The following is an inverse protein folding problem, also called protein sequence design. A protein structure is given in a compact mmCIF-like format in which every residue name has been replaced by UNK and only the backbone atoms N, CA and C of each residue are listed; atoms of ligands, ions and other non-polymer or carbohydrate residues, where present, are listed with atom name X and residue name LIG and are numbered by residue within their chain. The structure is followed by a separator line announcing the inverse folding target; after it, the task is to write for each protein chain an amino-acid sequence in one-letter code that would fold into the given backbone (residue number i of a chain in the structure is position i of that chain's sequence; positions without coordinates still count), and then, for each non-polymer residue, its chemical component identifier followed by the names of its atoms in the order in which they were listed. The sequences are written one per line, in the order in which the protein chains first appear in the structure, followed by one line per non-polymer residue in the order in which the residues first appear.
data_IF_738114544049
#
_entry.id   IF_738114544049
#
_cell.length_a   1.000
_cell.length_b   1.000
_cell.length_c   1.000
_cell.angle_alpha   90.00
_cell.angle_beta   90.00
_cell.angle_gamma   90.00
#
_symmetry.space_group_name_H-M   'P 1'
#
loop_
_entity.id
_entity.type
_entity.pdbx_description
1 polymer ?
#
# COMPACT_ATOMS: atom_id res chain seq x y z
N UNK A 1 -63.78 14.57 47.47
CA UNK A 1 -62.50 15.75 47.45
C UNK A 1 -61.80 15.88 48.01
N UNK A 2 -60.58 15.56 48.67
CA UNK A 2 -59.25 15.41 47.18
C UNK A 2 -58.37 14.73 47.36
N UNK A 3 -57.44 13.65 46.65
CA UNK A 3 -56.38 13.02 47.39
C UNK A 3 -55.39 13.63 48.24
N UNK A 4 -54.54 13.50 48.90
CA UNK A 4 -52.99 13.64 49.27
C UNK A 4 -52.47 13.03 48.10
N UNK A 5 -52.01 13.99 47.71
CA UNK A 5 -50.28 13.17 46.82
C UNK A 5 -48.83 13.40 47.10
N UNK A 6 -48.55 12.81 47.52
CA UNK A 6 -46.79 12.62 47.97
C UNK A 6 -45.95 13.66 47.17
N UNK A 7 -45.26 14.35 47.00
CA UNK A 7 -44.22 14.95 46.79
C UNK A 7 -42.92 14.34 47.32
N UNK A 8 -42.54 13.16 46.57
CA UNK A 8 -41.11 12.69 46.43
C UNK A 8 -40.29 13.64 45.45
N UNK A 9 -39.55 14.08 45.20
CA UNK A 9 -38.97 14.95 44.30
C UNK A 9 -37.84 13.72 44.71
N UNK A 10 -37.58 12.80 43.31
CA UNK A 10 -36.30 12.38 43.06
C UNK A 10 -35.69 13.18 42.14
N UNK A 11 -34.86 13.38 42.68
CA UNK A 11 -33.55 14.32 41.57
C UNK A 11 -32.07 13.09 41.43
N UNK A 12 -32.93 12.41 40.50
CA UNK A 12 -32.33 11.69 39.55
C UNK A 12 -31.45 12.19 38.70
N UNK A 13 -30.75 13.25 38.38
CA UNK A 13 -30.01 13.70 37.25
C UNK A 13 -28.53 12.81 36.74
N UNK A 14 -29.50 12.27 35.45
CA UNK A 14 -28.79 10.89 35.10
C UNK A 14 -27.55 12.12 34.43
N UNK A 15 -26.44 12.69 34.32
CA UNK A 15 -25.53 12.76 33.44
C UNK A 15 -25.06 11.67 32.36
N UNK A 16 -25.96 11.78 31.56
CA UNK A 16 -25.60 11.34 30.00
C UNK A 16 -24.45 11.97 29.43
N UNK A 17 -23.46 12.01 29.61
CA UNK A 17 -22.14 12.38 29.04
C UNK A 17 -22.28 11.53 28.05
N UNK A 18 -23.03 12.27 27.08
CA UNK A 18 -22.82 10.90 25.75
C UNK A 18 -21.30 11.17 25.20
N UNK A 19 -20.42 10.40 25.41
CA UNK A 19 -19.18 10.24 24.54
C UNK A 19 -20.44 9.82 23.31
N UNK A 20 -20.02 10.81 22.44
CA UNK A 20 -20.20 10.45 21.05
C UNK A 20 -19.28 9.83 20.71
N UNK A 21 -19.36 8.24 20.77
CA UNK A 21 -18.34 7.52 19.93
C UNK A 21 -17.44 8.10 18.59
N UNK A 22 -16.46 8.58 18.89
CA UNK A 22 -15.78 9.17 17.48
C UNK A 22 -15.99 8.81 15.94
N UNK A 23 -16.76 8.72 15.59
CA UNK A 23 -16.94 7.81 13.76
C UNK A 23 -15.30 7.40 13.79
N UNK A 24 -15.02 6.16 13.95
CA UNK A 24 -14.04 6.03 13.18
C UNK A 24 -14.35 6.38 11.69
N UNK A 25 -13.34 7.33 10.76
CA UNK A 25 -13.44 7.44 9.23
C UNK A 25 -13.35 6.21 8.46
N UNK A 26 -12.46 4.91 8.94
CA UNK A 26 -12.16 4.01 8.41
C UNK A 26 -13.58 2.81 8.08
N UNK A 27 -14.53 3.21 9.32
CA UNK A 27 -15.62 2.70 9.59
C UNK A 27 -16.45 2.67 8.45
N UNK A 28 -16.72 4.24 8.40
CA UNK A 28 -17.37 5.52 7.62
C UNK A 28 -16.55 4.77 5.66
N UNK A 29 -15.67 4.74 6.00
CA UNK A 29 -15.58 4.40 4.17
C UNK A 29 -15.72 2.83 3.89
N UNK A 30 -15.22 1.91 4.53
CA UNK A 30 -15.78 0.11 5.05
C UNK A 30 -17.39 -0.03 4.60
N UNK A 31 -17.95 0.64 5.07
CA UNK A 31 -19.74 1.12 4.82
C UNK A 31 -19.94 1.28 3.58
N UNK A 32 -18.74 2.56 2.65
CA UNK A 32 -19.16 3.16 1.59
C UNK A 32 -19.06 2.37 0.57
N UNK A 33 -17.58 1.57 0.86
CA UNK A 33 -17.05 0.32 -0.35
C UNK A 33 -18.28 -0.56 -0.12
N UNK A 34 -18.67 -1.57 0.98
CA UNK A 34 -19.48 -2.45 0.84
C UNK A 34 -20.85 -2.12 0.25
N UNK A 35 -21.76 -0.76 0.28
CA UNK A 35 -22.73 -0.34 0.14
C UNK A 35 -22.50 -0.52 -1.87
N UNK A 36 -21.52 0.41 -1.89
CA UNK A 36 -21.27 0.26 -3.37
C UNK A 36 -20.98 -1.03 -3.66
N UNK A 37 -20.35 -2.41 -3.99
CA UNK A 37 -20.28 -3.67 -4.18
C UNK A 37 -21.49 -4.02 -3.89
N UNK A 38 -22.90 -3.96 -3.33
CA UNK A 38 -24.18 -4.59 -3.24
C UNK A 38 -24.98 -3.72 -3.65
N UNK A 39 -24.59 -2.89 -4.61
CA UNK A 39 -24.97 -1.42 -6.20
C UNK A 39 -25.94 -0.78 -4.92
N UNK A 40 -25.94 -0.80 -3.72
CA UNK A 40 -26.74 0.56 -2.78
C UNK A 40 -25.69 1.88 -2.94
N UNK A 41 -26.09 2.33 -4.52
CA UNK A 41 -24.98 3.75 -4.55
C UNK A 41 -25.70 4.71 -4.12
N UNK A 42 -26.87 5.30 -3.66
CA UNK A 42 -27.48 6.25 -2.81
C UNK A 42 -26.73 5.96 -1.22
N UNK A 43 -26.74 4.68 -0.40
CA UNK A 43 -26.30 4.60 0.50
C UNK A 43 -24.29 5.24 0.54
N UNK A 44 -23.98 4.40 -0.47
CA UNK A 44 -22.56 4.05 -0.89
C UNK A 44 -22.48 5.85 -1.36
N UNK A 45 -22.95 6.80 -2.18
CA UNK A 45 -22.42 8.50 -1.69
C UNK A 45 -22.75 8.89 -0.63
N UNK A 46 -24.16 8.53 0.05
CA UNK A 46 -23.64 9.42 1.50
C UNK A 46 -22.90 8.60 2.15
N UNK A 47 -22.19 7.72 2.47
CA UNK A 47 -21.29 7.60 2.99
C UNK A 47 -19.92 8.02 2.60
N UNK A 48 -19.44 8.16 1.27
CA UNK A 48 -18.38 8.84 0.75
C UNK A 48 -18.27 10.51 0.96
N UNK A 49 -19.32 10.88 0.65
CA UNK A 49 -19.28 12.53 1.09
C UNK A 49 -19.20 12.64 2.67
N UNK A 50 -19.73 11.90 3.24
CA UNK A 50 -19.57 11.61 4.64
C UNK A 50 -17.94 11.60 5.60
N UNK A 51 -17.19 10.52 4.43
CA UNK A 51 -15.76 9.99 4.79
C UNK A 51 -15.06 11.45 4.37
N UNK A 52 -15.19 11.85 3.05
CA UNK A 52 -14.93 13.29 2.94
C UNK A 52 -14.12 14.13 3.77
N UNK A 53 -15.28 14.22 4.52
CA UNK A 53 -15.09 15.36 5.76
C UNK A 53 -14.55 15.03 6.86
N UNK A 54 -14.10 13.87 7.23
CA UNK A 54 -13.38 13.45 8.49
C UNK A 54 -12.35 12.56 7.69
N UNK A 55 -12.13 12.64 6.85
CA UNK A 55 -10.62 12.31 5.97
C UNK A 55 -9.64 13.05 6.36
N UNK A 56 -8.39 12.50 6.65
CA UNK A 56 -7.01 12.89 6.88
C UNK A 56 -6.22 13.75 6.17
N UNK A 57 -6.18 12.66 4.83
CA UNK A 57 -5.42 12.90 3.70
C UNK A 57 -6.07 13.25 2.62
N UNK A 58 -5.73 14.17 1.63
CA UNK A 58 -5.66 14.09 0.43
C UNK A 58 -6.19 12.95 -0.86
N UNK A 59 -5.45 12.14 -0.97
CA UNK A 59 -5.87 10.38 -1.63
C UNK A 59 -6.37 9.79 -0.94
N UNK A 60 -7.05 10.02 0.02
CA UNK A 60 -8.35 9.16 0.40
C UNK A 60 -9.88 9.99 0.16
N UNK A 61 -9.25 11.38 0.31
CA UNK A 61 -10.70 12.19 -0.29
C UNK A 61 -10.98 12.68 -1.41
N UNK A 62 -9.70 12.26 -2.65
CA UNK A 62 -9.52 11.87 -4.02
C UNK A 62 -10.43 10.41 -4.31
N UNK A 63 -10.14 9.94 -3.80
CA UNK A 63 -10.63 8.50 -4.25
C UNK A 63 -12.41 8.05 -3.41
N UNK A 64 -12.32 9.36 -2.44
CA UNK A 64 -13.80 8.92 -1.77
C UNK A 64 -14.51 9.97 -2.75
N UNK A 65 -14.21 11.02 -3.51
CA UNK A 65 -15.24 11.69 -4.20
C UNK A 65 -15.02 11.56 -5.69
N UNK A 66 -14.04 10.43 -6.00
CA UNK A 66 -14.36 9.60 -7.34
C UNK A 66 -15.39 8.84 -7.17
N UNK A 67 -15.61 7.68 -6.12
CA UNK A 67 -16.35 6.67 -5.86
C UNK A 67 -17.54 7.33 -5.66
N UNK A 68 -17.89 8.36 -5.13
CA UNK A 68 -19.30 9.07 -4.66
C UNK A 68 -19.81 9.66 -6.21
N UNK A 69 -18.52 10.31 -7.36
CA UNK A 69 -19.20 10.39 -8.68
C UNK A 69 -19.56 9.04 -9.75
N UNK A 70 -19.10 7.98 -9.13
CA UNK A 70 -19.42 6.60 -10.03
C UNK A 70 -20.57 6.25 -9.63
N UNK A 71 -21.06 6.44 -8.15
CA UNK A 71 -22.18 6.38 -7.50
C UNK A 71 -23.59 7.09 -8.03
N UNK A 72 -22.77 8.46 -8.13
CA UNK A 72 -24.12 9.26 -8.63
C UNK A 72 -24.75 9.16 -10.53
N UNK A 73 -23.41 8.63 -11.19
CA UNK A 73 -23.34 8.91 -12.26
C UNK A 73 -24.22 7.18 -12.79
N UNK A 74 -24.13 5.99 -11.75
CA UNK A 74 -24.70 4.87 -11.81
C UNK A 74 -26.45 5.24 -10.76
N UNK A 75 -26.46 6.66 -10.53
CA UNK A 75 -27.87 6.90 -10.00
C UNK A 75 -28.46 8.13 -11.37
N UNK A 76 -27.82 8.21 -12.37
CA UNK A 76 -28.09 9.11 -13.47
C UNK A 76 -28.03 9.89 -13.25
N UNK A 77 -27.17 10.80 -11.86
CA UNK A 77 -27.63 12.43 -11.27
C UNK A 77 -26.33 12.83 -11.79
N UNK A 78 -26.50 13.19 -13.16
CA UNK A 78 -25.05 13.82 -13.74
C UNK A 78 -24.97 15.09 -13.36
N UNK A 79 -25.70 15.99 -12.46
CA UNK A 79 -24.60 17.43 -12.38
C UNK A 79 -24.36 16.96 -10.92
N UNK A 80 -24.78 16.18 -10.20
CA UNK A 80 -24.29 15.83 -8.84
C UNK A 80 -22.76 15.24 -9.20
N UNK A 81 -22.94 14.13 -10.31
CA UNK A 81 -21.78 13.36 -10.50
C UNK A 81 -20.47 14.39 -10.96
N UNK A 82 -20.96 15.67 -12.04
CA UNK A 82 -19.67 16.16 -12.09
C UNK A 82 -18.98 17.31 -11.28
N UNK A 83 -19.94 17.71 -9.74
CA UNK A 83 -19.63 18.09 -8.42
C UNK A 83 -18.53 17.59 -7.69
N UNK A 84 -18.51 15.70 -7.76
CA UNK A 84 -17.81 15.06 -7.17
C UNK A 84 -16.89 14.66 -7.99
N UNK A 85 -16.87 15.10 -9.87
CA UNK A 85 -15.49 14.91 -10.37
C UNK A 85 -14.17 15.81 -9.97
N UNK A 86 -15.30 17.14 -9.99
CA UNK A 86 -14.41 18.59 -9.95
C UNK A 86 -13.69 18.40 -8.58
N UNK A 87 -14.57 17.82 -7.16
CA UNK A 87 -13.73 17.43 -6.34
C UNK A 87 -12.68 16.84 -5.85
N UNK A 88 -13.04 15.58 -6.90
CA UNK A 88 -11.39 14.62 -7.01
C UNK A 88 -10.46 15.09 -7.49
N UNK A 89 -10.80 16.33 -9.09
CA UNK A 89 -9.92 16.58 -9.35
C UNK A 89 -8.80 17.72 -8.63
N UNK A 90 -9.78 19.02 -7.71
CA UNK A 90 -9.24 19.50 -6.28
C UNK A 90 -8.04 18.29 -5.51
N UNK A 91 -8.93 17.17 -5.55
CA UNK A 91 -8.08 16.69 -4.29
C UNK A 91 -6.74 16.05 -5.28
N UNK A 92 -6.57 16.31 -6.46
CA UNK A 92 -5.23 15.65 -6.76
C UNK A 92 -5.75 14.30 -8.32
N UNK A 93 -6.69 14.74 -8.60
CA UNK A 93 -6.87 13.21 -9.55
C UNK A 93 -6.88 13.80 -10.89
N UNK A 94 -5.87 13.01 -11.88
CA UNK A 94 -5.16 13.34 -12.95
C UNK A 94 -5.38 12.45 -14.11
N UNK A 95 -5.84 11.25 -13.61
CA UNK A 95 -5.49 10.07 -14.60
C UNK A 95 -6.93 9.83 -15.61
N UNK A 96 -6.55 10.62 -16.91
CA UNK A 96 -7.31 10.89 -18.12
C UNK A 96 -8.00 9.19 -18.22
N UNK A 97 -6.80 8.49 -18.87
CA UNK A 97 -6.93 7.32 -19.00
C UNK A 97 -8.47 6.07 -17.95
N UNK A 98 -8.29 6.41 -17.32
CA UNK A 98 -8.76 5.38 -16.11
C UNK A 98 -10.15 6.73 -16.21
N UNK A 99 -10.44 7.86 -16.11
CA UNK A 99 -12.43 8.21 -16.20
C UNK A 99 -12.84 7.54 -17.66
N UNK A 100 -11.62 7.84 -18.92
CA UNK A 100 -12.23 7.41 -20.52
C UNK A 100 -12.67 6.03 -20.21
N UNK A 101 -11.73 4.86 -19.54
CA UNK A 101 -12.37 3.80 -19.64
C UNK A 101 -13.42 3.12 -18.27
N UNK A 102 -13.79 3.94 -17.17
CA UNK A 102 -14.67 3.48 -16.47
C UNK A 102 -16.04 3.01 -16.93
N UNK A 103 -16.41 2.02 -16.69
CA UNK A 103 -17.83 2.18 -17.09
C UNK A 103 -19.11 2.70 -16.34
N UNK A 104 -18.46 2.96 -15.05
CA UNK A 104 -19.79 3.81 -14.10
C UNK A 104 -19.83 5.20 -14.30
N UNK A 105 -18.70 6.00 -15.42
CA UNK A 105 -18.90 7.44 -15.75
C UNK A 105 -19.68 7.55 -17.41
N UNK A 106 -20.10 6.29 -18.23
CA UNK A 106 -20.13 6.11 -19.42
C UNK A 106 -21.82 7.12 -19.87
N UNK A 107 -22.51 7.51 -18.73
CA UNK A 107 -23.74 8.38 -19.12
C UNK A 107 -23.23 9.68 -18.94
N UNK A 108 -22.12 10.09 -18.60
CA UNK A 108 -21.30 11.63 -18.21
C UNK A 108 -21.08 12.13 -19.49
N UNK A 109 -20.49 10.66 -20.47
CA UNK A 109 -19.44 11.04 -21.62
C UNK A 109 -20.28 11.95 -23.28
N UNK A 110 -21.69 11.47 -22.92
CA UNK A 110 -22.83 12.55 -23.59
C UNK A 110 -22.90 13.93 -23.19
N UNK A 111 -22.59 14.22 -22.00
CA UNK A 111 -22.73 15.67 -21.63
C UNK A 111 -21.46 16.92 -21.75
N UNK A 112 -22.24 18.01 -22.39
CA UNK A 112 -21.40 19.03 -22.75
C UNK A 112 -20.28 19.13 -22.18
N UNK A 113 -19.96 18.97 -20.66
CA UNK A 113 -19.40 19.19 -19.77
C UNK A 113 -17.55 17.91 -19.80
N UNK A 114 -18.62 16.89 -20.16
CA UNK A 114 -17.58 15.60 -20.24
C UNK A 114 -15.79 16.23 -21.21
N UNK A 115 -16.18 16.79 -22.26
CA UNK A 115 -15.15 17.20 -23.29
C UNK A 115 -14.12 18.27 -21.98
N UNK A 116 -14.84 19.15 -22.11
CA UNK A 116 -14.14 20.34 -21.21
C UNK A 116 -13.45 19.39 -19.97
N UNK A 117 -14.05 18.54 -19.22
CA UNK A 117 -13.23 17.62 -18.09
C UNK A 117 -12.12 16.74 -18.47
N UNK A 118 -12.38 16.17 -19.31
CA UNK A 118 -11.66 15.27 -20.10
C UNK A 118 -10.36 16.22 -20.54
N UNK A 119 -10.36 17.41 -21.22
CA UNK A 119 -9.39 18.11 -21.94
C UNK A 119 -8.42 19.38 -20.51
N UNK A 120 -9.04 19.01 -19.43
CA UNK A 120 -7.73 19.72 -18.47
C UNK A 120 -7.22 19.15 -17.69
N UNK A 121 -7.50 17.30 -17.90
CA UNK A 121 -6.52 16.10 -17.23
C UNK A 121 -5.54 16.43 -18.76
N UNK A 122 -4.26 15.60 -17.75
CA UNK A 122 -3.09 15.17 -18.48
C UNK A 122 -3.38 14.32 -19.52
N UNK A 123 -2.68 14.06 -20.77
CA UNK A 123 -3.19 12.51 -21.48
C UNK A 123 -2.20 11.35 -20.74
N UNK A 124 -1.36 11.66 -19.87
CA UNK A 124 -0.23 10.69 -19.05
C UNK A 124 0.29 10.89 -18.12
N UNK A 125 0.19 10.19 -16.91
CA UNK A 125 1.40 10.28 -16.12
C UNK A 125 2.42 9.34 -16.84
N UNK A 126 2.99 10.55 -17.78
CA UNK A 126 4.60 10.15 -18.55
C UNK A 126 5.47 10.03 -17.07
N UNK A 127 5.68 8.49 -16.51
CA UNK A 127 6.31 8.62 -15.48
C UNK A 127 7.95 8.55 -16.63
N UNK A 128 8.90 8.72 -15.64
CA UNK A 128 10.54 9.21 -16.52
C UNK A 128 10.61 8.30 -16.76
N UNK A 129 11.31 7.76 -18.18
CA UNK A 129 12.28 6.63 -18.61
C UNK A 129 13.58 6.58 -18.29
N UNK A 130 13.92 7.88 -17.61
CA UNK A 130 15.40 7.96 -17.42
C UNK A 130 16.01 7.57 -15.85
N UNK A 131 16.58 6.44 -15.70
CA UNK A 131 16.61 6.01 -14.57
C UNK A 131 17.26 7.44 -13.13
N UNK A 132 18.74 8.46 -14.28
CA UNK A 132 18.69 9.43 -13.43
C UNK A 132 17.81 10.41 -13.33
N UNK A 133 16.86 10.43 -13.69
CA UNK A 133 15.75 11.60 -13.22
C UNK A 133 15.28 11.39 -11.93
N UNK A 134 14.98 10.08 -11.40
CA UNK A 134 14.39 9.55 -10.44
C UNK A 134 14.61 10.38 -8.89
N UNK A 135 14.06 10.97 -8.58
CA UNK A 135 14.50 11.94 -7.47
C UNK A 135 13.78 10.71 -5.98
N UNK A 136 15.39 10.66 -5.34
CA UNK A 136 15.45 9.71 -3.76
C UNK A 136 14.57 11.06 -2.42
N UNK A 137 13.27 10.70 -2.49
CA UNK A 137 13.09 11.87 -1.19
C UNK A 137 13.21 11.09 0.22
N UNK A 138 13.87 11.77 1.08
CA UNK A 138 13.99 11.67 2.48
C UNK A 138 14.18 12.41 3.20
N UNK A 139 13.46 13.50 2.70
CA UNK A 139 13.13 14.40 3.66
C UNK A 139 12.29 13.78 5.24
N UNK A 140 10.81 13.49 4.73
CA UNK A 140 10.20 13.28 5.64
C UNK A 140 10.87 12.26 7.16
N UNK A 141 12.06 11.64 6.41
CA UNK A 141 12.45 10.90 7.68
C UNK A 141 12.61 12.06 8.36
N UNK A 142 13.63 12.93 8.16
CA UNK A 142 14.12 14.05 8.62
C UNK A 142 12.82 14.86 9.74
N UNK A 143 12.26 14.91 8.76
CA UNK A 143 11.21 16.05 9.63
C UNK A 143 10.33 14.84 10.76
N UNK A 144 10.21 14.02 10.61
CA UNK A 144 9.97 12.70 12.08
C UNK A 144 10.66 12.97 12.95
N UNK A 145 12.20 13.08 12.68
CA UNK A 145 12.86 13.31 14.15
C UNK A 145 12.95 14.20 14.63
N UNK A 146 12.56 15.80 13.79
CA UNK A 146 12.46 17.09 14.18
C UNK A 146 11.80 16.67 15.37
N UNK A 147 10.09 16.39 14.70
CA UNK A 147 8.97 16.37 15.29
C UNK A 147 8.76 15.56 16.51
N UNK A 148 9.54 14.48 16.23
CA UNK A 148 10.09 13.41 17.49
C UNK A 148 10.56 13.84 18.70
N UNK A 149 11.45 14.64 18.17
CA UNK A 149 12.14 15.06 19.55
C UNK A 149 11.72 16.20 20.04
N UNK A 150 10.94 17.26 19.37
CA UNK A 150 9.94 18.34 19.93
C UNK A 150 8.40 17.86 20.02
N UNK A 151 8.11 16.48 20.40
CA UNK A 151 6.78 15.92 21.05
C UNK A 151 7.30 15.16 22.31
N UNK A 152 8.48 14.64 22.91
CA UNK A 152 9.07 14.35 24.00
C UNK A 152 9.25 15.21 25.05
N UNK A 153 9.51 16.26 24.16
CA UNK A 153 9.67 17.98 25.25
C UNK A 153 8.69 18.38 25.85
N UNK A 154 7.68 17.98 24.78
CA UNK A 154 5.81 18.42 25.42
C UNK A 154 4.91 17.61 24.83
N UNK A 155 4.85 17.05 25.79
CA UNK A 155 4.05 15.21 25.51
C UNK A 155 2.61 15.84 25.43
N UNK A 156 1.87 17.21 26.05
CA UNK A 156 0.51 17.62 26.16
C UNK A 156 0.38 17.94 24.75
N UNK A 157 1.37 18.09 24.09
CA UNK A 157 1.27 18.85 22.36
C UNK A 157 1.69 18.28 21.19
N UNK A 158 1.81 16.80 22.00
CA UNK A 158 2.76 15.88 20.85
C UNK A 158 1.91 15.81 19.40
N UNK A 159 0.66 15.78 19.29
CA UNK A 159 -0.16 15.71 18.50
C UNK A 159 -0.03 17.16 17.51
N UNK A 160 -0.03 18.52 18.01
CA UNK A 160 -0.22 19.81 17.45
C UNK A 160 1.29 19.64 16.64
N UNK A 161 2.51 19.10 17.30
CA UNK A 161 3.48 19.38 16.91
C UNK A 161 4.25 18.21 16.10
N UNK A 162 3.44 17.03 15.73
CA UNK A 162 3.42 15.67 14.82
C UNK A 162 2.77 16.82 13.59
N UNK A 163 1.26 17.48 13.90
CA UNK A 163 0.84 18.10 12.63
C UNK A 163 1.64 19.27 11.56
N UNK A 164 1.91 19.95 12.75
CA UNK A 164 3.47 21.07 12.22
C UNK A 164 4.36 20.92 11.23
N UNK A 165 4.92 19.84 12.42
CA UNK A 165 6.26 19.37 12.39
C UNK A 165 5.97 18.64 11.25
N UNK A 166 5.42 17.81 11.22
CA UNK A 166 5.76 16.52 10.16
C UNK A 166 4.51 16.58 8.54
N UNK A 167 3.01 16.19 9.33
CA UNK A 167 2.11 15.97 8.48
C UNK A 167 1.82 17.32 7.27
N UNK A 168 2.07 19.03 7.89
CA UNK A 168 2.30 20.16 7.34
C UNK A 168 3.11 19.79 6.14
N UNK A 169 4.65 19.29 6.72
CA UNK A 169 5.51 19.49 5.90
C UNK A 169 5.76 18.26 4.69
N UNK A 170 4.75 17.63 4.69
CA UNK A 170 4.91 16.05 4.18
C UNK A 170 5.04 16.08 2.71
N UNK A 171 6.02 15.44 1.83
CA UNK A 171 5.51 14.81 0.61
C UNK A 171 4.84 14.79 -0.07
N UNK A 172 4.34 14.85 -1.43
CA UNK A 172 3.89 14.07 -1.97
C UNK A 172 2.85 12.53 -1.97
N UNK A 173 4.90 11.69 -1.74
CA UNK A 173 4.60 10.39 -1.62
C UNK A 173 4.06 9.99 0.25
N UNK A 174 4.79 10.96 1.29
CA UNK A 174 3.97 10.64 2.41
C UNK A 174 2.42 11.07 2.69
N UNK A 175 2.11 12.04 2.12
CA UNK A 175 0.60 11.93 2.09
C UNK A 175 0.09 10.99 1.77
N UNK A 176 0.34 10.20 0.37
CA UNK A 176 -0.52 8.72 -0.11
C UNK A 176 0.17 7.71 0.67
N UNK A 177 1.01 7.63 1.16
CA UNK A 177 1.37 6.84 1.75
C UNK A 177 0.78 6.16 3.12
N UNK A 178 0.42 7.55 4.32
CA UNK A 178 0.00 7.80 5.29
C UNK A 178 -2.02 7.85 4.77
N UNK A 179 -2.32 7.79 4.04
CA UNK A 179 -3.77 8.08 3.75
C UNK A 179 -3.88 6.43 3.30
N UNK A 180 -2.65 5.93 2.35
CA UNK A 180 -2.99 4.46 2.02
C UNK A 180 -2.80 3.34 3.13
N UNK A 181 -1.91 3.22 3.61
CA UNK A 181 -1.22 2.72 5.19
C UNK A 181 -1.62 3.15 5.89
N UNK A 182 -1.50 4.03 6.76
CA UNK A 182 -1.47 4.54 8.05
C UNK A 182 -3.04 4.80 8.15
N UNK A 183 -3.75 5.40 7.34
CA UNK A 183 -4.72 6.10 7.40
C UNK A 183 -5.76 6.87 8.27
N UNK A 184 -5.02 7.01 8.98
CA UNK A 184 -4.56 8.22 9.91
C UNK A 184 -3.72 9.42 10.88
N UNK A 185 -3.73 10.36 11.04
CA UNK A 185 -2.54 10.39 11.72
C UNK A 185 -2.92 10.41 13.10
N UNK A 186 -4.59 10.33 13.98
CA UNK A 186 -4.76 9.54 15.28
C UNK A 186 -4.03 8.06 15.25
N UNK A 187 -4.32 7.94 14.43
CA UNK A 187 -3.33 6.36 14.62
C UNK A 187 -1.65 5.96 14.31
N UNK A 188 -1.52 6.71 13.85
CA UNK A 188 -0.18 7.04 13.39
C UNK A 188 0.61 8.01 14.70
N UNK A 189 -0.07 8.83 15.46
CA UNK A 189 0.51 9.40 16.72
C UNK A 189 0.25 8.29 18.38
N UNK A 190 -0.99 7.80 18.43
CA UNK A 190 -1.27 6.51 18.84
C UNK A 190 0.27 5.23 19.19
N UNK A 191 0.29 5.14 17.41
CA UNK A 191 1.43 3.69 17.14
C UNK A 191 2.65 4.72 17.57
N UNK A 192 3.24 5.56 17.30
CA UNK A 192 4.68 6.15 18.21
C UNK A 192 4.58 6.21 19.42
N UNK A 193 3.62 6.69 19.85
CA UNK A 193 3.98 7.06 21.60
C UNK A 193 3.29 5.16 22.21
N UNK A 194 2.88 4.51 21.52
CA UNK A 194 2.70 2.91 22.41
C UNK A 194 3.93 2.27 22.27
N UNK A 195 5.35 3.05 21.47
CA UNK A 195 6.58 2.02 21.31
C UNK A 195 7.50 3.14 21.37
N UNK A 196 7.75 3.33 22.66
CA UNK A 196 9.04 4.82 22.69
C UNK A 196 10.21 4.43 22.72
N UNK A 197 10.41 2.57 23.56
CA UNK A 197 11.66 2.09 23.18
C UNK A 197 12.17 1.62 22.28
N UNK A 198 11.05 1.07 21.24
CA UNK A 198 11.31 1.34 19.86
C UNK A 198 12.04 2.50 19.02
N UNK A 199 11.21 3.45 19.15
CA UNK A 199 11.73 4.72 19.06
C UNK A 199 12.86 5.29 19.19
N UNK A 200 13.39 5.06 20.64
CA UNK A 200 14.74 5.68 20.79
C UNK A 200 15.74 4.93 20.19
N UNK A 201 15.18 3.63 19.53
CA UNK A 201 16.68 2.61 19.08
C UNK A 201 16.74 2.85 17.99
N UNK A 202 15.91 2.77 16.99
CA UNK A 202 16.26 2.98 15.63
C UNK A 202 16.34 4.29 14.86
N UNK A 203 16.39 5.07 15.42
CA UNK A 203 16.94 6.10 15.06
C UNK A 203 17.89 6.17 13.95
N UNK A 204 19.04 5.91 14.15
CA UNK A 204 20.39 5.55 13.41
C UNK A 204 20.14 4.97 12.34
N UNK A 205 19.08 3.88 12.34
CA UNK A 205 19.25 2.49 11.58
C UNK A 205 18.43 3.31 10.15
N UNK A 206 16.81 4.47 10.60
CA UNK A 206 16.37 5.07 9.89
C UNK A 206 16.92 5.93 8.76
N UNK A 207 18.09 6.44 9.52
CA UNK A 207 18.75 7.47 8.98
C UNK A 207 19.77 7.27 7.73
N UNK A 208 20.21 6.03 8.05
CA UNK A 208 20.56 4.94 7.07
C UNK A 208 20.44 5.08 5.48
N UNK A 209 18.90 5.27 5.27
CA UNK A 209 18.30 5.99 3.94
C UNK A 209 19.01 6.72 3.22
N UNK A 210 19.93 8.02 3.59
CA UNK A 210 20.88 8.56 3.01
C UNK A 210 21.86 8.24 2.34
N UNK A 211 22.30 6.86 2.70
CA UNK A 211 23.53 6.45 2.27
C UNK A 211 23.31 5.51 1.19
N UNK A 212 21.99 5.13 0.98
CA UNK A 212 21.94 3.85 -0.12
C UNK A 212 21.06 4.41 -1.19
N UNK A 213 20.90 6.17 -1.62
CA UNK A 213 20.29 6.38 -2.47
C UNK A 213 21.17 6.41 -4.08
N UNK A 214 22.96 6.14 -3.48
CA UNK A 214 23.03 5.59 -5.05
C UNK A 214 23.24 4.31 -5.65
N UNK A 215 22.66 2.79 -4.58
CA UNK A 215 22.63 1.65 -4.77
C UNK A 215 21.35 1.57 -5.54
N UNK A 216 20.20 2.18 -4.72
CA UNK A 216 18.62 2.62 -5.45
C UNK A 216 19.17 2.58 -6.78
N UNK A 217 20.08 4.09 -7.30
CA UNK A 217 20.24 4.64 -8.51
C UNK A 217 20.96 3.43 -9.24
N UNK A 218 21.65 2.90 -8.59
CA UNK A 218 22.26 1.73 -9.63
C UNK A 218 21.19 0.53 -9.82
N UNK A 219 20.18 0.38 -8.75
CA UNK A 219 19.77 -0.62 -9.75
C UNK A 219 18.01 -0.44 -10.47
N UNK A 220 18.13 0.65 -10.56
CA UNK A 220 17.42 1.07 -11.24
C UNK A 220 17.79 1.64 -13.00
N UNK A 221 19.28 1.63 -13.11
CA UNK A 221 20.39 1.62 -14.41
C UNK A 221 19.97 -0.22 -14.73
N UNK A 222 20.20 -0.98 -14.06
CA UNK A 222 20.05 -2.06 -14.05
C UNK A 222 18.87 -2.71 -14.31
N UNK A 223 17.41 -2.29 -14.58
CA UNK A 223 16.74 -1.98 -14.82
C UNK A 223 16.34 -1.92 -16.46
N UNK A 224 16.73 -0.58 -16.50
CA UNK A 224 16.57 -0.14 -17.46
C UNK A 224 17.54 -0.91 -18.87
N UNK A 225 18.59 -1.53 -18.35
CA UNK A 225 19.52 -2.51 -19.39
C UNK A 225 19.00 -3.75 -19.78
N UNK A 226 18.01 -4.72 -18.69
CA UNK A 226 17.42 -5.69 -19.10
C UNK A 226 15.60 -5.24 -19.36
N UNK A 227 15.56 -4.37 -19.18
CA UNK A 227 13.40 -3.53 -19.65
C UNK A 227 13.72 -2.71 -20.32
N UNK A 228 14.18 -2.19 -21.20
CA UNK A 228 14.25 -0.83 -21.98
C UNK A 228 12.99 0.22 -21.90
N UNK A 229 11.76 -0.31 -21.97
CA UNK A 229 10.45 0.08 -21.48
C UNK A 229 10.29 1.01 -19.95
N UNK A 230 11.06 0.49 -19.25
CA UNK A 230 10.49 0.61 -18.11
C UNK A 230 10.34 2.09 -17.79
N UNK A 231 9.91 2.03 -16.52
CA UNK A 231 9.15 3.32 -15.45
C UNK A 231 9.67 3.52 -14.62
N UNK A 232 10.70 4.98 -14.11
CA UNK A 232 11.25 4.97 -13.01
C UNK A 232 10.65 6.49 -12.16
N UNK A 233 9.38 5.88 -11.44
CA UNK A 233 8.86 6.99 -10.52
C UNK A 233 9.72 7.78 -9.35
N UNK A 234 9.37 8.83 -8.72
CA UNK A 234 10.46 9.31 -7.24
C UNK A 234 10.35 7.76 -6.58
N UNK A 235 11.15 8.36 -5.62
CA UNK A 235 11.29 6.96 -4.36
C UNK A 235 11.02 7.85 -3.01
N UNK A 236 10.43 7.83 -2.33
CA UNK A 236 9.87 8.78 -1.03
C UNK A 236 10.15 7.77 0.41
N UNK A 237 11.09 8.11 1.28
CA UNK A 237 11.13 7.71 2.61
C UNK A 237 10.46 7.92 3.51
N UNK A 238 9.23 7.68 4.60
CA UNK A 238 8.57 8.03 5.30
C UNK A 238 8.00 7.40 7.15
N UNK A 239 8.44 8.05 7.71
CA UNK A 239 7.98 6.82 9.08
C UNK A 239 6.97 6.56 8.79
N UNK A 240 6.48 5.18 9.02
CA UNK A 240 5.10 4.45 8.88
C UNK A 240 4.65 3.84 10.41
N UNK A 241 3.47 3.53 10.45
CA UNK A 241 3.44 2.79 11.65
C UNK A 241 3.03 1.22 11.64
N UNK A 242 4.53 0.72 10.75
CA UNK A 242 4.44 -0.54 10.67
C UNK A 242 3.37 -1.59 9.68
N UNK A 243 2.43 -0.59 8.79
CA UNK A 243 1.07 -1.49 7.93
C UNK A 243 1.95 -1.52 7.03
N UNK A 244 2.93 -1.05 6.67
CA UNK A 244 3.44 -1.44 4.82
C UNK A 244 4.95 -1.29 5.47
N UNK A 245 5.94 -2.76 4.16
CA UNK A 245 7.34 -1.93 3.85
C UNK A 245 7.83 -1.35 2.76
N UNK A 246 6.78 -1.62 1.88
CA UNK A 246 6.58 -0.50 0.39
C UNK A 246 5.02 -0.50 0.11
N UNK A 247 5.42 0.23 -0.85
CA UNK A 247 3.72 0.25 -2.02
C UNK A 247 4.38 1.29 -2.91
N UNK A 248 2.96 1.22 -3.93
CA UNK A 248 3.33 2.59 -5.19
C UNK A 248 2.03 2.68 -5.02
N UNK A 249 2.10 4.38 -5.71
CA UNK A 249 0.95 5.11 -6.27
C UNK A 249 0.98 6.02 -7.11
N UNK A 250 0.33 6.77 -7.51
CA UNK A 250 0.50 8.11 -8.38
C UNK A 250 1.54 9.12 -8.06
N UNK A 251 2.30 8.99 -6.86
CA UNK A 251 3.72 10.03 -6.30
C UNK A 251 4.78 9.34 -6.95
N UNK A 252 4.71 7.94 -6.63
CA UNK A 252 5.89 7.08 -6.71
C UNK A 252 5.50 5.64 -6.11
N UNK A 253 6.96 5.21 -5.25
CA UNK A 253 7.57 3.99 -4.78
C UNK A 253 7.38 4.90 -3.44
N UNK A 254 6.66 4.13 -2.31
CA UNK A 254 6.66 4.78 -0.95
C UNK A 254 6.99 3.55 0.11
N UNK A 255 7.91 3.89 0.77
CA UNK A 255 8.80 3.05 1.78
C UNK A 255 8.63 3.66 2.51
N UNK A 256 8.19 2.63 3.97
CA UNK A 256 7.94 2.39 5.60
C UNK A 256 9.03 2.46 6.05
N UNK A 257 10.04 3.56 6.19
CA UNK A 257 11.25 3.11 6.54
C UNK A 257 11.36 2.63 8.03
N UNK A 258 10.70 2.43 8.81
CA UNK A 258 11.08 1.63 10.20
C UNK A 258 10.44 0.39 10.02
N UNK A 259 10.26 -0.40 9.29
CA UNK A 259 10.35 -1.98 8.90
C UNK A 259 11.55 -1.77 8.75
N UNK A 260 12.91 -0.83 7.74
CA UNK A 260 13.98 -1.52 7.45
C UNK A 260 15.22 -0.85 8.71
N UNK A 261 14.95 -1.02 10.03
CA UNK A 261 15.44 -0.56 10.81
C UNK A 261 15.78 -0.76 12.22
N UNK A 262 16.13 -2.67 11.67
CA UNK A 262 16.12 -3.80 12.59
C UNK A 262 17.74 -3.33 12.77
N UNK A 263 18.65 -4.51 13.92
CA UNK A 263 20.39 -4.65 14.62
C UNK A 263 20.11 -4.79 16.18
N UNK A 264 21.48 -4.99 16.31
CA UNK A 264 21.66 -5.64 17.49
C UNK A 264 20.99 -4.59 18.36
N UNK A 265 21.29 -3.65 18.57
CA UNK A 265 20.58 -2.10 19.48
C UNK A 265 19.26 -2.13 19.77
N UNK A 266 18.60 -2.86 18.69
CA UNK A 266 17.39 -2.43 18.18
C UNK A 266 16.16 -3.35 19.16
N UNK A 267 15.11 -2.12 20.43
CA UNK A 267 14.39 -2.78 21.42
C UNK A 267 13.03 -3.13 20.70
N UNK A 268 13.32 -4.40 20.51
CA UNK A 268 11.45 -4.92 19.74
C UNK A 268 10.76 -5.38 20.95
N UNK A 269 10.70 -5.58 22.04
CA UNK A 269 10.23 -5.82 23.13
C UNK A 269 8.41 -5.48 23.15
N UNK A 270 8.27 -3.89 22.43
CA UNK A 270 7.01 -3.73 22.27
C UNK A 270 6.04 -4.21 20.94
N UNK A 271 6.92 -4.60 19.63
CA UNK A 271 6.38 -5.44 19.01
C UNK A 271 5.81 -6.62 19.05
N UNK A 272 4.66 -7.51 18.67
CA UNK A 272 4.58 -8.63 18.50
C UNK A 272 5.41 -9.30 17.77
N UNK A 273 4.87 -10.99 17.74
CA UNK A 273 5.43 -11.69 16.95
C UNK A 273 5.14 -11.42 15.03
N UNK A 274 4.19 -11.09 14.90
CA UNK A 274 3.78 -10.67 13.42
C UNK A 274 4.75 -9.24 13.11
N UNK A 275 5.04 -8.33 13.63
CA UNK A 275 5.13 -7.01 13.83
C UNK A 275 7.08 -6.92 13.56
N UNK A 276 7.67 -8.37 14.41
CA UNK A 276 8.87 -8.19 14.61
C UNK A 276 9.65 -8.92 13.25
N UNK A 277 8.35 -9.86 12.64
CA UNK A 277 9.31 -10.67 11.63
C UNK A 277 8.75 -9.26 10.11
N UNK A 278 8.44 -8.53 10.21
CA UNK A 278 8.28 -7.26 9.14
C UNK A 278 9.95 -6.58 9.07
N UNK A 279 10.55 -6.37 10.46
CA UNK A 279 11.45 -5.74 10.78
C UNK A 279 12.65 -6.62 9.82
N UNK A 280 13.90 -5.55 9.04
CA UNK A 280 14.61 -5.78 8.46
C UNK A 280 16.14 -5.09 8.84
N UNK A 281 16.68 -5.12 8.24
CA UNK A 281 18.60 -4.02 8.60
C UNK A 281 18.38 -3.31 7.52
N UNK A 282 18.86 -2.27 7.59
CA UNK A 282 18.86 -1.00 7.18
C UNK A 282 19.43 -1.14 5.25
N UNK A 283 20.03 -2.80 5.70
CA UNK A 283 21.12 -3.09 4.45
C UNK A 283 19.82 -3.11 3.53
N UNK A 284 18.51 -3.59 3.59
CA UNK A 284 17.64 -4.12 2.71
C UNK A 284 17.07 -3.00 1.73
N UNK A 285 17.21 -1.85 2.44
CA UNK A 285 16.76 -0.40 1.31
C UNK A 285 16.83 -0.90 -0.22
N UNK A 286 17.98 -0.99 -0.70
CA UNK A 286 17.89 -0.66 -2.26
C UNK A 286 17.39 -2.47 -2.25
N UNK A 287 16.99 -3.80 -1.85
CA UNK A 287 16.33 -4.57 -2.31
C UNK A 287 15.03 -4.04 -2.70
N UNK A 288 14.17 -3.76 -1.36
CA UNK A 288 12.52 -3.09 -1.18
C UNK A 288 12.50 -1.91 -1.83
N UNK A 289 13.05 -1.31 -2.31
CA UNK A 289 12.96 -0.16 -3.81
C UNK A 289 12.94 -1.26 -4.75
N UNK A 290 13.42 -2.33 -4.96
CA UNK A 290 13.97 -2.46 -6.52
C UNK A 290 12.51 -3.81 -6.57
N UNK A 291 12.31 -3.77 -5.47
CA UNK A 291 11.25 -5.07 -5.31
C UNK A 291 9.82 -4.09 -5.12
N UNK A 292 9.46 -2.95 -5.14
CA UNK A 292 8.52 -1.69 -5.01
C UNK A 292 8.51 -1.24 -7.04
N UNK A 293 9.60 -0.84 -7.37
CA UNK A 293 10.03 -0.46 -8.88
C UNK A 293 9.78 -1.62 -9.85
N UNK A 294 9.54 -2.96 -9.40
CA UNK A 294 8.66 -4.07 -10.22
C UNK A 294 7.18 -4.16 -10.73
N UNK A 295 6.35 -3.79 -9.27
CA UNK A 295 5.53 -3.25 -9.16
C UNK A 295 5.06 -2.54 -9.72
N UNK A 296 5.86 -1.30 -10.00
CA UNK A 296 5.05 0.05 -10.85
C UNK A 296 5.46 -0.40 -12.00
N UNK A 297 6.08 -1.56 -12.77
CA UNK A 297 6.41 -2.18 -13.97
C UNK A 297 4.72 -3.12 -14.36
N UNK A 298 3.97 -3.21 -13.37
CA UNK A 298 3.21 -4.43 -13.68
C UNK A 298 1.48 -3.74 -14.10
N UNK A 299 1.55 -2.72 -14.67
CA UNK A 299 0.37 -2.16 -14.70
C UNK A 299 -0.31 -3.26 -16.04
N UNK A 300 0.54 -3.74 -17.19
CA UNK A 300 -0.41 -4.71 -18.09
C UNK A 300 -0.52 -6.04 -17.57
N UNK A 301 -0.52 -6.70 -16.42
CA UNK A 301 -1.15 -8.02 -15.95
C UNK A 301 -2.24 -8.54 -15.85
N UNK A 302 -2.53 -9.79 -16.44
CA UNK A 302 -3.83 -9.83 -16.27
C UNK A 302 -4.36 -10.02 -14.82
N UNK A 303 -5.20 -9.18 -14.92
CA UNK A 303 -6.60 -8.60 -13.57
C UNK A 303 -7.50 -10.34 -13.35
N UNK A 304 -7.03 -10.92 -12.50
CA UNK A 304 -7.69 -12.72 -12.08
C UNK A 304 -7.55 -12.80 -10.41
N UNK A 305 -8.23 -13.45 -9.73
CA UNK A 305 -8.71 -13.59 -8.28
C UNK A 305 -7.96 -15.19 -8.14
N UNK A 306 -7.28 -15.74 -8.93
CA UNK A 306 -6.65 -17.17 -8.35
C UNK A 306 -5.29 -16.67 -7.65
N UNK A 307 -5.16 -17.58 -6.64
CA UNK A 307 -4.14 -17.27 -5.92
C UNK A 307 -2.45 -17.25 -6.44
N UNK A 308 -2.59 -18.05 -7.19
CA UNK A 308 -1.49 -18.01 -8.65
C UNK A 308 -1.22 -16.90 -8.86
N UNK A 309 -2.28 -16.21 -9.40
CA UNK A 309 -1.64 -14.72 -10.02
C UNK A 309 -1.17 -14.04 -8.93
N UNK A 310 -1.65 -13.70 -7.98
CA UNK A 310 -1.05 -12.98 -6.81
C UNK A 310 0.60 -13.52 -6.21
N UNK A 311 0.48 -15.03 -6.41
CA UNK A 311 1.79 -15.48 -5.65
C UNK A 311 2.91 -14.77 -6.90
N UNK A 312 2.46 -15.45 -8.25
CA UNK A 312 3.51 -14.85 -9.37
C UNK A 312 3.71 -13.02 -9.08
N UNK A 313 2.72 -12.69 -9.12
CA UNK A 313 2.73 -10.68 -9.13
C UNK A 313 3.91 -10.31 -7.80
N UNK A 314 3.81 -11.20 -6.65
CA UNK A 314 4.43 -10.36 -5.54
C UNK A 314 6.31 -11.38 -5.75
N UNK A 315 6.15 -12.44 -6.27
CA UNK A 315 7.19 -13.22 -6.64
C UNK A 315 8.13 -12.77 -7.59
N UNK A 316 7.66 -12.28 -8.43
CA UNK A 316 8.35 -11.73 -9.93
C UNK A 316 8.50 -10.62 -9.23
N UNK A 317 8.36 -9.54 -8.89
CA UNK A 317 8.98 -8.45 -7.84
C UNK A 317 10.10 -8.77 -6.57
N UNK A 318 10.68 -9.84 -5.91
CA UNK A 318 11.23 -10.28 -5.62
C UNK A 318 12.36 -10.91 -6.30
N UNK A 319 12.12 -11.99 -7.42
CA UNK A 319 12.85 -11.91 -8.47
C UNK A 319 13.61 -11.06 -9.30
N UNK A 320 12.86 -10.36 -9.89
CA UNK A 320 13.63 -9.44 -10.52
C UNK A 320 14.04 -8.02 -9.84
N UNK A 321 13.46 -8.16 -8.81
CA UNK A 321 13.89 -6.97 -7.65
C UNK A 321 15.36 -7.94 -6.75
N UNK A 322 15.51 -9.20 -7.14
CA UNK A 322 16.98 -9.68 -6.68
C UNK A 322 17.88 -9.29 -7.84
N UNK A 323 17.42 -9.91 -9.10
CA UNK A 323 18.09 -9.34 -10.49
C UNK A 323 18.94 -8.17 -10.55
N UNK A 324 18.12 -7.03 -10.06
CA UNK A 324 18.74 -5.51 -10.61
C UNK A 324 19.60 -4.92 -9.38
N UNK A 325 19.28 -5.12 -8.23
CA UNK A 325 19.84 -4.69 -6.81
C UNK A 325 21.24 -5.68 -6.04
N UNK A 326 20.91 -7.14 -6.52
CA UNK A 326 22.21 -7.84 -6.51
C UNK A 326 21.66 -9.08 -5.06
N UNK A 327 20.43 -8.74 -4.43
CA UNK A 327 20.07 -9.65 -3.21
C UNK A 327 18.55 -9.60 -2.66
N UNK A 328 18.02 -10.78 -2.07
CA UNK A 328 16.14 -10.65 -2.02
C UNK A 328 16.15 -9.31 -0.60
N UNK A 329 15.29 -9.07 -0.91
CA UNK A 329 14.29 -8.09 0.74
C UNK A 329 13.54 -8.78 1.42
N UNK A 330 13.28 -10.51 0.83
CA UNK A 330 12.64 -11.40 1.42
C UNK A 330 13.54 -12.47 2.43
N UNK A 331 15.53 -12.50 2.28
CA UNK A 331 16.04 -13.27 3.01
C UNK A 331 15.40 -14.28 3.91
N UNK A 332 14.75 -14.16 4.89
CA UNK A 332 14.23 -14.84 5.76
C UNK A 332 13.11 -16.12 5.69
N UNK A 333 12.13 -15.61 4.56
CA UNK A 333 11.14 -16.37 3.93
C UNK A 333 12.25 -17.50 3.24
N UNK A 334 12.93 -17.49 2.55
CA UNK A 334 13.98 -18.26 1.57
C UNK A 334 14.53 -19.39 2.60
N UNK A 335 15.28 -18.30 4.15
CA UNK A 335 15.70 -19.32 4.94
C UNK A 335 14.98 -19.76 5.66
N UNK A 336 13.66 -19.91 5.64
CA UNK A 336 12.59 -20.48 6.41
C UNK A 336 11.85 -21.88 5.54
N UNK A 337 11.51 -21.72 4.09
CA UNK A 337 11.02 -22.45 3.11
C UNK A 337 12.32 -23.77 2.79
N UNK A 338 13.85 -23.18 2.89
CA UNK A 338 14.98 -24.58 2.83
C UNK A 338 14.52 -25.52 3.51
N UNK A 339 14.05 -26.66 2.53
CA UNK A 339 14.57 -28.23 3.06
C UNK A 339 12.66 -28.44 3.38
N UNK A 340 11.90 -27.39 3.16
CA UNK A 340 10.60 -27.65 3.04
C UNK A 340 9.46 -27.33 1.89
N UNK A 341 10.29 -27.44 0.48
CA UNK A 341 10.03 -27.13 -0.81
C UNK A 341 8.88 -27.74 -1.13
N UNK A 342 8.63 -29.13 -0.97
CA UNK A 342 7.52 -29.91 -1.51
C UNK A 342 6.31 -29.86 -0.69
N UNK A 343 6.63 -29.75 0.30
CA UNK A 343 5.72 -29.07 1.63
C UNK A 343 4.99 -27.61 1.03
N UNK A 344 5.53 -26.67 0.98
CA UNK A 344 5.14 -25.55 0.54
C UNK A 344 4.06 -25.91 -0.96
N UNK A 345 4.70 -25.98 -1.77
CA UNK A 345 4.41 -26.72 -2.63
C UNK A 345 2.76 -27.45 -2.84
N UNK A 346 2.85 -28.70 -2.31
CA UNK A 346 2.05 -30.08 -1.92
C UNK A 346 0.60 -28.54 -1.45
N UNK A 347 0.92 -28.12 -0.38
CA UNK A 347 -0.37 -26.79 0.09
C UNK A 347 -0.55 -25.87 -0.95
N UNK A 348 -0.03 -25.37 -1.82
CA UNK A 348 -0.17 -24.05 -2.14
C UNK A 348 -0.88 -24.49 -3.36
N UNK A 349 -0.26 -25.65 -4.09
CA UNK A 349 -1.69 -26.57 -5.31
C UNK A 349 -3.14 -26.82 -4.67
N UNK A 350 -3.30 -26.76 -3.70
CA UNK A 350 -4.84 -27.06 -2.87
C UNK A 350 -5.32 -25.79 -3.10
N UNK A 351 -4.63 -24.50 -3.19
CA UNK A 351 -5.54 -23.35 -3.11
C UNK A 351 -4.93 -22.85 -4.52
N UNK A 352 -3.99 -22.52 -5.46
CA UNK A 352 -3.42 -21.86 -6.51
C UNK A 352 -4.81 -21.56 -7.81
N UNK A 353 -5.92 -22.05 -7.67
CA UNK A 353 -6.80 -21.53 -8.82
C UNK A 353 -8.00 -20.91 -8.06
N UNK A 354 -8.58 -21.13 -6.56
CA UNK A 354 -9.30 -20.37 -5.71
C UNK A 354 -8.75 -18.86 -5.60
N UNK A 355 -9.82 -18.35 -5.10
CA UNK A 355 -9.28 -16.64 -4.41
C UNK A 355 -9.34 -17.20 -2.70
N UNK A 356 -8.17 -17.45 -2.69
CA UNK A 356 -7.61 -17.80 -1.04
C UNK A 356 -6.48 -17.21 -0.84
N UNK A 357 -5.58 -15.94 -1.40
CA UNK A 357 -4.76 -15.74 -1.50
C UNK A 357 -4.05 -15.09 -0.49
N UNK A 358 -4.91 -14.52 0.51
CA UNK A 358 -5.14 -13.87 1.68
C UNK A 358 -4.64 -15.40 2.80
N UNK A 359 -4.50 -16.62 2.56
CA UNK A 359 -3.43 -17.84 3.35
C UNK A 359 -2.27 -17.78 2.98
N UNK A 360 -1.75 -16.67 1.86
CA UNK A 360 -0.42 -16.67 1.34
C UNK A 360 0.54 -15.78 1.13
N UNK A 361 -0.31 -14.51 1.31
CA UNK A 361 0.14 -12.78 1.58
C UNK A 361 -0.13 -12.19 2.18
N UNK A 362 0.11 -11.60 2.78
CA UNK A 362 -0.04 -10.62 4.16
C UNK A 362 -1.13 -11.44 5.26
N UNK A 363 -0.87 -12.41 5.54
CA UNK A 363 -1.36 -13.54 6.55
C UNK A 363 -0.49 -13.54 8.01
N UNK A 364 0.48 -12.48 8.65
CA UNK A 364 1.22 -12.01 9.87
C UNK A 364 0.19 -12.50 10.86
N UNK A 365 -0.98 -12.47 10.48
CA UNK A 365 -1.75 -12.46 11.98
C UNK A 365 -1.89 -14.01 12.38
N UNK A 366 -1.66 -14.79 11.68
CA UNK A 366 -1.97 -16.10 11.61
C UNK A 366 -0.40 -17.15 11.40
N UNK A 367 1.06 -16.09 11.45
CA UNK A 367 2.45 -16.50 11.80
C UNK A 367 2.53 -17.33 12.77
N UNK A 368 3.27 -18.28 12.96
CA UNK A 368 4.02 -19.38 13.92
C UNK A 368 5.36 -19.54 13.29
N UNK A 369 5.93 -20.35 14.12
CA UNK A 369 7.23 -20.85 14.23
C UNK A 369 6.99 -22.45 13.03
N UNK A 370 5.32 -22.81 12.54
CA UNK A 370 5.67 -24.07 12.04
C UNK A 370 4.32 -23.40 10.92
N UNK A 371 4.28 -22.22 10.84
CA UNK A 371 4.05 -21.34 9.55
C UNK A 371 4.11 -19.84 9.37
N UNK A 372 5.39 -19.80 8.86
CA UNK A 372 5.45 -18.88 8.20
C UNK A 372 4.91 -17.77 7.22
N UNK A 373 4.54 -16.58 7.29
CA UNK A 373 3.66 -15.88 6.30
C UNK A 373 4.25 -15.76 5.06
N UNK A 374 3.39 -15.36 4.50
CA UNK A 374 4.10 -14.71 2.77
C UNK A 374 4.73 -15.88 2.00
N UNK A 375 4.53 -17.12 2.23
CA UNK A 375 5.28 -18.12 1.01
C UNK A 375 4.61 -17.90 -0.08
N UNK A 376 3.38 -16.74 -0.18
CA UNK A 376 3.76 -16.81 -1.58
C UNK A 376 4.73 -16.13 -2.49
N UNK A 377 5.26 -15.35 -1.80
CA UNK A 377 6.73 -14.62 -2.50
C UNK A 377 7.41 -15.71 -2.92
N UNK A 378 7.67 -16.41 -2.16
CA UNK A 378 8.91 -17.64 -2.15
C UNK A 378 8.10 -18.49 -3.60
N UNK A 379 6.94 -19.16 -3.43
CA UNK A 379 6.77 -19.71 -4.81
C UNK A 379 6.44 -18.72 -5.73
N UNK A 380 6.06 -17.72 -5.85
CA UNK A 380 5.96 -17.09 -7.19
C UNK A 380 7.58 -16.89 -7.61
N UNK A 381 8.51 -16.28 -7.17
CA UNK A 381 10.03 -15.94 -7.10
C UNK A 381 10.06 -17.52 -7.72
N UNK A 382 10.27 -18.87 -6.89
CA UNK A 382 10.42 -20.14 -7.89
C UNK A 382 9.95 -20.27 -9.13
N UNK A 383 8.90 -19.63 -9.12
CA UNK A 383 8.15 -19.83 -10.71
C UNK A 383 9.25 -19.11 -11.78
N UNK A 384 9.08 -18.00 -11.40
CA UNK A 384 9.79 -16.96 -11.92
C UNK A 384 10.85 -17.08 -12.03
N UNK A 385 11.83 -17.45 -11.56
CA UNK A 385 13.56 -18.03 -11.52
C UNK A 385 13.31 -19.18 -12.84
N UNK A 386 12.52 -20.17 -12.12
CA UNK A 386 12.46 -21.07 -13.32
C UNK A 386 12.32 -20.85 -14.68
N UNK A 387 10.99 -20.18 -14.94
CA UNK A 387 10.92 -19.67 -16.11
C UNK A 387 12.24 -18.73 -16.85
N UNK A 388 12.60 -18.13 -16.22
CA UNK A 388 14.04 -16.96 -16.59
C UNK A 388 15.18 -17.69 -16.75
N UNK A 389 15.08 -18.81 -15.73
CA UNK A 389 16.31 -19.94 -16.47
C UNK A 389 16.76 -20.83 -17.52
N UNK A 390 14.81 -21.18 -17.89
CA UNK A 390 14.64 -22.30 -19.09
C UNK A 390 14.70 -21.31 -20.32
N UNK A 391 14.53 -20.24 -20.53
CA UNK A 391 14.63 -19.21 -21.48
C UNK A 391 15.82 -19.01 -22.15
N UNK A 392 15.96 -19.15 -23.36
CA UNK A 392 17.11 -18.86 -24.39
C UNK A 392 17.54 -17.34 -24.04
N UNK A 393 16.46 -16.58 -24.46
CA UNK A 393 16.58 -14.89 -24.39
C UNK A 393 15.78 -14.16 -22.80
N UNK A 394 17.08 -13.74 -22.31
CA UNK A 394 16.64 -13.44 -20.92
C UNK A 394 15.69 -12.38 -20.63
N UNK A 395 15.83 -11.49 -21.67
CA UNK A 395 15.09 -10.24 -22.28
C UNK A 395 13.99 -10.40 -22.61
N UNK A 396 13.30 -11.25 -23.14
CA UNK A 396 12.46 -11.71 -23.86
C UNK A 396 11.72 -12.38 -22.35
N UNK A 397 12.06 -13.27 -21.46
CA UNK A 397 11.89 -13.79 -20.18
C UNK A 397 11.08 -12.80 -19.13
N UNK A 398 11.86 -11.46 -19.18
CA UNK A 398 11.32 -10.05 -18.41
C UNK A 398 10.33 -10.00 -18.85
N UNK A 399 10.27 -9.54 -20.28
CA UNK A 399 9.15 -9.15 -21.16
C UNK A 399 8.00 -9.81 -20.83
N UNK A 400 7.97 -10.82 -21.02
CA UNK A 400 6.84 -12.13 -20.78
C UNK A 400 6.73 -12.33 -19.37
N UNK A 401 6.93 -12.04 -18.25
CA UNK A 401 6.81 -12.13 -17.09
C UNK A 401 5.67 -10.77 -16.71
N UNK A 402 6.25 -9.72 -17.13
CA UNK A 402 5.74 -7.70 -16.81
C UNK A 402 4.57 -7.61 -17.88
N UNK A 403 4.10 -8.93 -18.16
CA UNK A 403 3.00 -9.02 -19.90
C UNK A 403 2.41 -10.38 -19.81
N UNK A 404 2.06 -11.07 -18.91
CA UNK A 404 1.24 -12.21 -18.23
C UNK A 404 -0.42 -11.80 -18.23
N UNK A 405 -0.74 -12.91 -19.94
CA UNK A 405 -2.04 -12.91 -19.62
C UNK A 405 -2.89 -14.55 -19.43
N UNK A 406 -1.67 -14.89 -19.18
CA UNK A 406 -2.52 -16.12 -18.32
C UNK A 406 -1.13 -17.01 -17.67
N UNK A 407 -1.86 -17.13 -16.44
CA UNK A 407 -0.95 -17.75 -15.27
C UNK A 407 -0.77 -18.72 -15.21
N UNK A 408 -1.56 -19.50 -15.98
CA UNK A 408 -1.49 -21.09 -15.57
C UNK A 408 -0.83 -21.84 -17.00
N UNK A 409 -0.97 -20.94 -17.81
CA UNK A 409 -0.32 -21.04 -19.27
C UNK A 409 1.53 -21.13 -18.67
N UNK A 410 1.53 -19.44 -17.91
CA UNK A 410 2.81 -19.21 -17.16
C UNK A 410 3.52 -20.28 -16.45
N UNK A 411 2.57 -20.76 -15.39
CA UNK A 411 2.93 -21.75 -14.71
C UNK A 411 3.42 -23.09 -15.49
N UNK A 412 2.87 -23.64 -16.36
CA UNK A 412 3.45 -24.66 -17.03
C UNK A 412 4.81 -24.56 -17.76
N UNK A 413 4.98 -23.52 -18.59
CA UNK A 413 5.56 -22.97 -19.50
C UNK A 413 6.88 -23.00 -17.91
N UNK A 414 7.18 -22.24 -17.16
CA UNK A 414 7.73 -22.18 -16.51
C UNK A 414 8.88 -23.61 -15.72
N UNK A 415 8.36 -24.85 -16.12
CA UNK A 415 8.98 -26.10 -15.99
C UNK A 415 9.20 -25.99 -14.26
N UNK A 416 8.59 -25.36 -13.73
CA UNK A 416 8.69 -24.86 -12.14
C UNK A 416 8.19 -26.64 -11.62
N UNK A 417 7.37 -27.16 -11.48
CA UNK A 417 7.09 -28.69 -11.03
C UNK A 417 7.88 -29.97 -11.84
N UNK A 418 8.74 -29.35 -12.63
CA UNK A 418 9.58 -30.76 -13.23
C UNK A 418 10.69 -30.35 -12.20
N UNK A 419 11.16 -29.72 -11.90
CA UNK A 419 12.34 -28.52 -11.59
C UNK A 419 12.25 -29.19 -9.71
N UNK A 420 11.10 -28.81 -9.41
CA UNK A 420 10.80 -29.22 -7.97
C UNK A 420 10.75 -30.68 -7.33
N UNK A 421 10.77 -31.80 -8.59
CA UNK A 421 10.43 -32.98 -8.54
C UNK A 421 12.24 -33.76 -8.92
N UNK A 422 12.72 -32.65 -9.18
CA UNK A 422 14.44 -33.23 -8.96
C UNK A 422 15.23 -32.70 -7.94
N UNK A 423 14.86 -31.67 -6.60
CA UNK A 423 15.20 -30.94 -5.49
C UNK A 423 14.56 -32.35 -4.57
#
# INVERSE_FOLDING_TARGET
MKKIVLLLFISILINQLSAQEKIDPFRIKKEADRNYQSKDYALATKNYIQFIEVADFKVQKKSAAYNAACCLALQESIDSAFVMLDKAIDYGLAEKSHLLSDSDLEILHQDQRWEKLISGLSESDTFNTDPELANIVVQDVHNFWEAYDLAQDSSNQAASIYNQYYFEKASPGMQDYMGLKVRSKDYFIKHINSHPKLYQTIRQNTLKVDEYKKDIQKSFKELKEIYPSAKFPDVYFVMGAFTSGGTVSSAGLLIGINQMSDGEDVNTQELDFGDKLLMNQSENIPYIVSHELIHFQQDGLKNDTITLGYAISEGMADFIGELISGETANRKIFDWAKGKEKQIWADFNKDMYYDRYSNWIGNYSKASKDSYPDLGYWIGYEICKSYYENAEDKKQAIQDMLTIQDYRKFLADSKWESKLQQL
#
